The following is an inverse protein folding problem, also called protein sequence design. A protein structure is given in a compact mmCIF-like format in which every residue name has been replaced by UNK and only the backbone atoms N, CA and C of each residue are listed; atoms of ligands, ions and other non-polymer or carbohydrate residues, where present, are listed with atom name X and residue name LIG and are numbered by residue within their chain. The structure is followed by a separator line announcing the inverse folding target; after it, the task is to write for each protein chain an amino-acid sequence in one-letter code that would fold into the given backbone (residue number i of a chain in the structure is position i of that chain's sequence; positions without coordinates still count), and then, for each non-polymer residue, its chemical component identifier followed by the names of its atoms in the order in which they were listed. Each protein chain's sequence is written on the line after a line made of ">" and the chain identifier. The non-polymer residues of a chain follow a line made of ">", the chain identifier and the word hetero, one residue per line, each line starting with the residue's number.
data_IF_889822850242
#
_entry.id   IF_889822850242
#
_cell.length_a   1.000
_cell.length_b   1.000
_cell.length_c   1.000
_cell.angle_alpha   90.00
_cell.angle_beta   90.00
_cell.angle_gamma   90.00
#
_symmetry.space_group_name_H-M   'P 1'
#
loop_
_entity.id
_entity.type
_entity.pdbx_description
1 polymer ?
#
# COMPACT_ATOMS: atom_id res chain seq x y z
N UNK A 1 -9.63 27.94 -12.40
CA UNK A 1 -8.86 28.63 -12.49
C UNK A 1 -7.21 29.38 -11.77
N UNK A 2 -6.30 29.13 -12.38
CA UNK A 2 -5.00 29.75 -11.88
C UNK A 2 -4.72 30.75 -12.08
N UNK A 3 -4.08 31.29 -10.85
CA UNK A 3 -3.56 32.92 -10.96
C UNK A 3 -2.57 33.02 -12.14
N UNK A 4 -2.36 34.02 -12.81
CA UNK A 4 -1.32 33.99 -13.90
C UNK A 4 0.44 34.11 -12.53
N UNK A 5 1.19 33.69 -13.42
CA UNK A 5 2.38 33.44 -12.39
C UNK A 5 2.80 34.76 -11.84
N UNK A 6 2.98 35.70 -12.68
CA UNK A 6 3.20 37.39 -12.37
C UNK A 6 2.80 37.93 -11.13
N UNK A 7 1.16 37.57 -11.31
CA UNK A 7 0.00 37.71 -10.58
C UNK A 7 0.31 37.38 -9.01
N UNK A 8 1.19 36.44 -9.03
CA UNK A 8 1.24 35.18 -8.02
C UNK A 8 2.25 35.43 -7.22
N UNK A 9 3.35 35.82 -8.16
CA UNK A 9 4.49 36.40 -7.18
C UNK A 9 4.88 37.52 -6.46
N UNK A 10 3.88 38.75 -6.62
CA UNK A 10 3.28 39.93 -6.62
C UNK A 10 2.54 39.47 -5.25
N UNK A 11 1.36 38.62 -5.12
CA UNK A 11 0.81 37.97 -4.15
C UNK A 11 1.69 37.54 -2.62
N UNK A 12 2.52 36.84 -3.53
CA UNK A 12 3.29 35.84 -2.34
C UNK A 12 4.04 37.07 -1.36
N UNK A 13 4.96 38.34 -2.22
CA UNK A 13 5.85 38.99 -1.85
C UNK A 13 4.55 39.83 -1.08
N UNK A 14 3.75 40.53 -1.09
CA UNK A 14 2.84 41.37 -0.61
C UNK A 14 2.23 40.74 0.95
N UNK A 15 1.75 38.83 0.92
CA UNK A 15 1.47 38.45 1.71
C UNK A 15 2.95 38.31 3.10
N UNK A 16 4.14 37.79 2.09
CA UNK A 16 5.05 38.07 3.17
C UNK A 16 4.99 39.16 3.93
N UNK A 17 5.65 40.54 3.37
CA UNK A 17 5.74 41.46 3.96
C UNK A 17 4.33 41.78 4.88
N UNK A 18 3.27 41.01 4.71
CA UNK A 18 2.30 41.38 5.77
C UNK A 18 2.16 41.21 7.11
N UNK A 19 2.53 39.15 6.72
CA UNK A 19 3.07 38.40 8.02
C UNK A 19 4.38 38.88 8.60
N UNK A 20 5.17 39.49 8.49
CA UNK A 20 6.62 39.95 8.75
C UNK A 20 6.00 41.01 9.70
N UNK A 21 5.45 42.31 9.11
CA UNK A 21 5.28 43.98 9.72
C UNK A 21 4.57 43.29 10.69
N UNK A 22 3.49 42.05 10.81
CA UNK A 22 2.33 42.02 11.65
C UNK A 22 2.66 40.81 12.71
N UNK A 23 4.49 40.67 12.78
CA UNK A 23 5.03 39.41 13.57
C UNK A 23 4.25 38.71 14.51
N UNK A 24 3.26 37.81 13.69
CA UNK A 24 2.75 36.71 14.42
C UNK A 24 3.15 35.45 15.09
N UNK A 25 3.24 35.33 16.03
CA UNK A 25 3.80 34.46 17.15
C UNK A 25 3.60 32.82 16.42
N UNK A 26 2.34 32.96 15.80
CA UNK A 26 1.99 31.31 15.45
C UNK A 26 2.15 31.21 13.29
N UNK A 27 2.94 30.44 13.59
CA UNK A 27 2.68 29.73 12.04
C UNK A 27 1.57 30.69 10.50
N UNK A 28 2.41 30.90 9.74
CA UNK A 28 1.88 31.50 9.47
C UNK A 28 0.82 30.62 8.44
N UNK A 29 -0.06 31.65 7.74
CA UNK A 29 -1.32 31.12 6.93
C UNK A 29 -0.78 29.58 6.19
N UNK A 30 -0.07 30.54 5.04
CA UNK A 30 1.14 29.06 3.99
C UNK A 30 1.91 28.25 5.44
N UNK A 31 2.34 27.94 6.04
CA UNK A 31 2.69 26.84 6.92
C UNK A 31 1.66 25.71 7.44
N UNK A 32 0.45 26.67 7.58
CA UNK A 32 -0.35 25.85 8.52
C UNK A 32 -1.18 25.40 7.26
N UNK A 33 -1.14 25.29 5.84
CA UNK A 33 -1.90 24.91 4.79
C UNK A 33 -1.06 23.81 4.60
N UNK A 34 0.41 23.98 4.86
CA UNK A 34 1.17 22.89 4.29
C UNK A 34 1.11 21.65 5.25
N UNK A 35 1.31 22.19 6.82
CA UNK A 35 0.95 21.23 7.85
C UNK A 35 -0.12 20.56 7.70
N UNK A 36 -1.07 20.90 7.56
CA UNK A 36 -2.27 20.71 7.61
C UNK A 36 -2.58 19.37 6.05
N UNK A 37 -1.96 19.87 5.23
CA UNK A 37 -1.85 19.32 3.91
C UNK A 37 -1.00 17.94 4.20
N UNK A 38 0.31 18.06 4.51
CA UNK A 38 1.16 17.09 4.98
C UNK A 38 0.36 15.75 5.93
N UNK A 39 -0.32 16.51 6.96
CA UNK A 39 -0.99 15.52 7.50
C UNK A 39 -1.90 15.09 7.30
N UNK A 40 -2.77 15.20 6.00
CA UNK A 40 -3.65 14.63 5.48
C UNK A 40 -3.03 13.63 4.51
N UNK A 41 -1.69 13.91 3.64
CA UNK A 41 -1.31 13.23 2.42
C UNK A 41 -0.82 11.73 3.18
N UNK A 42 -0.06 12.14 4.21
CA UNK A 42 0.71 11.09 4.83
C UNK A 42 -0.57 10.42 5.95
N UNK A 43 -1.46 10.38 6.06
CA UNK A 43 -2.82 9.94 6.04
C UNK A 43 -3.26 9.13 5.58
N UNK A 44 -3.61 9.72 4.23
CA UNK A 44 -4.49 8.59 3.29
C UNK A 44 -2.86 7.91 2.89
N UNK A 45 -1.57 8.30 2.80
CA UNK A 45 -1.08 7.35 2.15
C UNK A 45 -0.91 6.11 3.05
N UNK A 46 -0.68 6.30 4.43
CA UNK A 46 -0.68 5.28 5.74
C UNK A 46 -1.79 4.67 5.74
N UNK A 47 -3.07 4.97 5.44
CA UNK A 47 -4.64 4.22 5.36
C UNK A 47 -4.15 3.36 4.04
N UNK A 48 -3.78 3.76 2.92
CA UNK A 48 -3.82 3.00 1.64
C UNK A 48 -2.81 2.11 1.94
N UNK A 49 -1.41 2.23 2.50
CA UNK A 49 -0.61 1.32 2.24
C UNK A 49 -1.07 -0.03 3.42
N UNK A 50 -1.18 0.34 4.50
CA UNK A 50 -1.56 -0.50 6.07
C UNK A 50 -2.88 -0.70 5.07
N UNK A 51 -3.76 -0.58 4.28
CA UNK A 51 -4.66 -1.47 4.04
C UNK A 51 -4.04 -2.55 2.75
N UNK A 52 -3.76 -2.27 2.22
CA UNK A 52 -3.01 -3.02 0.84
C UNK A 52 -2.22 -4.55 1.46
N UNK A 53 -1.20 -4.01 2.81
CA UNK A 53 -0.65 -4.87 3.63
C UNK A 53 -1.27 -5.76 4.38
N UNK A 54 -2.03 -5.23 5.04
CA UNK A 54 -3.44 -5.68 5.34
C UNK A 54 -4.31 -7.06 4.97
N UNK A 55 -4.52 -6.55 3.66
CA UNK A 55 -5.20 -7.52 2.83
C UNK A 55 -4.30 -8.77 2.45
N UNK A 56 -3.19 -8.34 1.99
CA UNK A 56 -2.06 -9.54 1.77
C UNK A 56 -1.62 -10.41 2.95
N UNK A 57 -1.58 -9.68 3.77
CA UNK A 57 -1.00 -10.84 5.46
C UNK A 57 -2.60 -11.14 5.70
N UNK A 58 -3.50 -11.00 5.32
CA UNK A 58 -4.72 -11.70 5.73
C UNK A 58 -5.03 -12.75 4.79
N UNK A 59 -4.78 -12.73 3.08
CA UNK A 59 -4.85 -13.83 2.12
C UNK A 59 -3.92 -14.66 2.52
N UNK A 60 -2.76 -14.99 2.60
CA UNK A 60 -1.91 -15.31 3.20
C UNK A 60 -1.91 -15.79 4.63
N UNK A 61 -2.50 -15.43 5.40
CA UNK A 61 -3.01 -16.31 6.53
C UNK A 61 -4.14 -17.34 6.72
N UNK A 62 -5.08 -16.60 5.45
CA UNK A 62 -6.14 -17.56 5.07
C UNK A 62 -5.60 -18.96 4.63
N UNK A 63 -5.08 -18.64 3.23
CA UNK A 63 -4.46 -19.27 2.44
C UNK A 63 -3.62 -21.02 3.93
N UNK A 64 -2.38 -20.75 4.17
CA UNK A 64 -2.10 -21.22 5.28
C UNK A 64 -2.87 -21.86 6.02
N UNK A 65 -4.00 -21.42 6.43
CA UNK A 65 -5.11 -22.35 7.87
C UNK A 65 -5.47 -23.30 6.83
N UNK A 66 -5.77 -23.08 5.90
CA UNK A 66 -6.81 -24.36 4.86
C UNK A 66 -5.88 -24.93 4.82
N UNK A 67 -4.59 -25.07 4.26
CA UNK A 67 -3.66 -26.21 4.15
C UNK A 67 -3.36 -26.86 5.32
N UNK A 68 -3.11 -26.11 6.40
CA UNK A 68 -2.83 -26.76 7.64
C UNK A 68 -4.44 -27.88 7.57
N UNK A 69 -5.30 -27.16 7.75
CA UNK A 69 -6.73 -27.85 7.86
C UNK A 69 -6.77 -28.73 6.84
N UNK A 70 -6.77 -29.13 5.42
CA UNK A 70 -6.71 -30.02 4.54
C UNK A 70 -5.88 -30.83 4.63
N UNK A 71 -4.48 -30.45 4.64
CA UNK A 71 -3.09 -31.67 4.21
C UNK A 71 -2.83 -32.07 5.18
N UNK A 72 -3.44 -31.41 6.78
CA UNK A 72 -2.77 -32.01 7.96
C UNK A 72 -1.40 -32.56 7.99
N UNK A 73 -0.43 -31.65 7.41
CA UNK A 73 1.28 -32.44 7.43
C UNK A 73 1.68 -30.63 7.86
N UNK A 74 2.68 -30.54 8.10
CA UNK A 74 3.92 -29.49 8.25
C UNK A 74 3.94 -28.48 7.26
N UNK A 75 3.14 -27.77 7.43
CA UNK A 75 3.67 -25.76 6.71
C UNK A 75 4.92 -26.06 6.20
N UNK A 76 5.60 -26.10 4.87
CA UNK A 76 6.93 -25.73 4.55
C UNK A 76 7.22 -24.99 4.67
N UNK A 77 8.86 -24.69 5.38
CA UNK A 77 9.00 -22.96 5.92
C UNK A 77 9.42 -22.27 5.01
N UNK A 78 9.22 -22.16 4.15
CA UNK A 78 10.20 -21.09 3.09
C UNK A 78 8.67 -20.86 2.13
N UNK A 79 7.27 -21.74 2.25
CA UNK A 79 5.91 -21.19 1.60
C UNK A 79 5.65 -20.16 2.12
N UNK A 80 5.75 -19.27 3.51
CA UNK A 80 5.11 -18.05 3.88
C UNK A 80 5.52 -17.22 3.06
N UNK A 81 7.28 -16.86 2.74
CA UNK A 81 7.82 -16.23 2.15
C UNK A 81 7.56 -15.93 0.94
N UNK A 82 7.08 -16.99 -0.08
CA UNK A 82 7.05 -17.28 -1.34
C UNK A 82 5.74 -16.93 -1.32
N UNK A 83 4.59 -16.67 -0.53
CA UNK A 83 3.54 -16.35 -0.83
C UNK A 83 3.73 -14.50 -0.51
N UNK A 84 4.51 -14.32 0.45
CA UNK A 84 4.48 -12.88 0.60
C UNK A 84 5.02 -11.96 -0.40
N UNK A 85 5.71 -12.71 -1.55
CA UNK A 85 6.37 -12.37 -2.88
C UNK A 85 5.34 -11.90 -4.07
N UNK A 86 4.23 -12.52 -3.61
CA UNK A 86 3.23 -12.88 -5.00
C UNK A 86 2.09 -11.92 -5.00
N UNK A 87 1.50 -11.34 -5.96
CA UNK A 87 0.73 -10.13 -6.18
C UNK A 87 -0.63 -10.86 -5.46
N UNK A 88 -1.35 -9.82 -5.07
CA UNK A 88 -3.01 -10.07 -4.49
C UNK A 88 -3.86 -10.78 -5.43
N UNK A 89 -3.42 -10.77 -6.70
CA UNK A 89 -4.55 -11.68 -7.82
C UNK A 89 -4.09 -13.00 -7.74
N UNK A 90 -2.88 -13.69 -7.50
CA UNK A 90 -2.16 -14.50 -7.50
C UNK A 90 -2.59 -15.15 -6.26
N UNK A 91 -2.36 -14.36 -5.06
CA UNK A 91 -2.67 -14.79 -3.56
C UNK A 91 -4.33 -15.58 -3.55
N UNK A 92 -5.29 -14.30 -4.61
CA UNK A 92 -6.64 -14.90 -4.27
C UNK A 92 -7.21 -16.08 -4.87
N UNK A 93 -6.25 -16.20 -6.06
CA UNK A 93 -6.31 -17.74 -7.26
C UNK A 93 -5.85 -18.97 -6.37
N UNK A 94 -5.08 -18.71 -5.59
CA UNK A 94 -4.21 -19.37 -4.62
C UNK A 94 -5.33 -20.04 -3.70
N UNK A 95 -6.50 -19.37 -2.87
CA UNK A 95 -7.47 -19.36 -2.62
C UNK A 95 -8.29 -20.09 -2.73
N UNK A 96 -8.41 -20.01 -4.01
CA UNK A 96 -9.77 -20.70 -4.77
C UNK A 96 -9.15 -22.01 -5.34
N UNK A 97 -7.93 -22.34 -6.05
CA UNK A 97 -7.17 -23.84 -5.91
C UNK A 97 -6.92 -24.40 -4.88
N UNK A 98 -6.77 -24.08 -3.84
CA UNK A 98 -6.33 -24.78 -2.36
C UNK A 98 -7.90 -25.71 -1.74
N UNK A 99 -9.17 -25.32 -2.38
CA UNK A 99 -10.35 -25.81 -1.99
C UNK A 99 -10.19 -27.54 -3.28
N UNK A 100 -8.96 -27.27 -4.18
CA UNK A 100 -8.65 -28.72 -5.02
C UNK A 100 -7.83 -29.60 -4.75
N UNK A 101 -6.91 -29.05 -3.87
CA UNK A 101 -5.84 -29.84 -4.15
C UNK A 101 -6.01 -31.06 -2.57
N UNK A 102 -5.46 -31.55 -2.53
CA UNK A 102 -5.10 -33.25 -1.92
C UNK A 102 -3.63 -33.28 -1.55
N UNK A 103 -2.67 -32.93 -1.75
CA UNK A 103 -0.97 -32.68 -0.90
C UNK A 103 -0.73 -31.74 -1.31
N UNK A 104 0.66 -31.34 -0.41
CA UNK A 104 1.52 -30.18 -0.56
C UNK A 104 2.36 -30.22 -1.70
N UNK A 105 2.82 -30.98 -2.34
CA UNK A 105 3.36 -31.48 -3.78
C UNK A 105 2.25 -30.68 -5.03
N UNK A 106 1.02 -30.94 -5.18
CA UNK A 106 0.26 -30.46 -6.31
C UNK A 106 0.01 -29.34 -6.01
N UNK A 107 0.31 -28.75 -4.59
CA UNK A 107 -0.21 -27.69 -4.12
C UNK A 107 1.18 -26.26 -4.87
N UNK A 108 2.30 -26.77 -4.46
CA UNK A 108 3.98 -26.81 -4.46
C UNK A 108 3.68 -26.17 -6.21
N UNK A 109 3.41 -27.53 -6.59
CA UNK A 109 3.22 -27.39 -8.57
C UNK A 109 2.44 -26.41 -9.36
N UNK A 110 1.66 -25.81 -8.12
CA UNK A 110 0.05 -24.85 -8.83
C UNK A 110 0.51 -23.45 -8.57
N UNK A 111 2.42 -23.37 -7.67
CA UNK A 111 3.00 -21.81 -7.27
C UNK A 111 3.22 -21.11 -8.54
N UNK A 112 2.90 -19.86 -8.51
CA UNK A 112 3.27 -19.59 -9.93
C UNK A 112 4.83 -19.26 -9.86
N UNK A 113 5.48 -19.79 -11.13
CA UNK A 113 6.89 -19.63 -10.86
C UNK A 113 7.36 -17.67 -11.14
N UNK A 114 8.62 -17.71 -10.39
CA UNK A 114 8.54 -16.55 -9.93
C UNK A 114 8.86 -15.64 -10.85
N UNK A 115 8.95 -15.75 -12.62
CA UNK A 115 9.25 -14.75 -13.51
C UNK A 115 7.67 -14.27 -13.84
N UNK A 116 6.39 -14.39 -13.28
CA UNK A 116 5.58 -13.89 -13.98
C UNK A 116 5.12 -12.23 -13.15
N UNK A 117 6.65 -12.17 -12.48
CA UNK A 117 5.99 -10.57 -11.46
C UNK A 117 6.12 -9.60 -12.29
N UNK A 118 6.76 -9.51 -13.48
CA UNK A 118 6.89 -8.48 -14.37
C UNK A 118 5.85 -7.52 -15.20
N UNK A 119 4.57 -8.27 -15.36
CA UNK A 119 3.83 -7.55 -16.42
C UNK A 119 2.68 -6.87 -15.71
N UNK A 120 2.62 -5.57 -14.78
CA UNK A 120 1.84 -4.82 -15.09
C UNK A 120 0.70 -4.82 -16.29
N UNK A 121 -0.63 -5.35 -15.86
CA UNK A 121 -1.84 -4.79 -17.22
C UNK A 121 -1.72 -3.41 -16.85
N UNK A 122 -1.19 -3.16 -18.24
CA UNK A 122 -1.74 -1.49 -18.77
C UNK A 122 -3.48 -1.50 -18.50
#
# INVERSE_FOLDING_TARGET
>A
MQLPEELAFDFWRDLEEYEEAHRMEYVTSVERIGIEKGRIEGRVEGRVEGRAEGQQAGAIRTLLRILEHRLGQQTPVELPKQLQLLPMEQLEQLIDDVLLVDSWEVFIQRLPAQDDNAQPRH
#
